data_IF_939706054027
#
_entry.id   IF_939706054027
#
_cell.length_a   1.000
_cell.length_b   1.000
_cell.length_c   1.000
_cell.angle_alpha   90.00
_cell.angle_beta   90.00
_cell.angle_gamma   90.00
#
_symmetry.space_group_name_H-M   'P 1'
#
loop_
_entity.id
_entity.type
_entity.pdbx_description
1 polymer ?
#
# COMPACT_ATOMS: atom_id res chain seq x y z
N UNK A 1 10.28 -33.22 9.65
CA UNK A 1 10.33 -31.99 9.83
C UNK A 1 9.18 -31.26 9.61
N UNK A 2 7.80 -31.57 10.41
CA UNK A 2 6.89 -30.75 9.65
C UNK A 2 6.71 -29.43 9.92
N UNK A 3 7.35 -28.59 10.85
CA UNK A 3 7.49 -26.92 11.03
C UNK A 3 7.35 -26.45 9.82
N UNK A 4 8.33 -26.63 8.99
CA UNK A 4 8.78 -25.90 7.62
C UNK A 4 7.47 -25.62 6.89
N UNK A 5 5.92 -26.21 7.02
CA UNK A 5 5.21 -25.73 5.39
C UNK A 5 4.28 -25.44 6.14
N UNK A 6 4.10 -25.32 7.18
CA UNK A 6 2.74 -24.18 7.36
C UNK A 6 3.04 -23.01 8.07
N UNK A 7 4.51 -22.45 8.05
CA UNK A 7 4.94 -20.92 8.06
C UNK A 7 4.64 -20.41 6.81
N UNK A 8 4.81 -20.45 5.71
CA UNK A 8 4.69 -19.75 4.44
C UNK A 8 3.76 -19.47 4.02
N UNK A 9 2.59 -20.32 4.45
CA UNK A 9 1.37 -20.04 4.11
C UNK A 9 0.29 -18.92 4.81
N UNK A 10 0.60 -18.36 6.05
CA UNK A 10 -0.81 -17.77 6.69
C UNK A 10 0.13 -16.15 6.92
N UNK A 11 0.91 -15.46 6.26
CA UNK A 11 1.35 -14.18 7.01
C UNK A 11 0.48 -13.48 5.45
N UNK A 12 -0.62 -12.58 5.68
CA UNK A 12 -1.43 -12.17 4.77
C UNK A 12 -0.55 -10.99 4.32
N UNK A 13 -0.23 -11.14 2.95
CA UNK A 13 0.67 -10.18 1.76
C UNK A 13 0.47 -8.78 2.09
N UNK A 14 -0.65 -8.68 2.60
CA UNK A 14 -1.07 -7.16 2.70
C UNK A 14 -1.32 -7.31 4.05
N UNK A 15 -1.16 -6.47 4.71
CA UNK A 15 -1.35 -5.96 6.24
C UNK A 15 -1.89 -4.97 6.72
N UNK A 16 -2.70 -4.82 7.86
CA UNK A 16 -3.06 -3.14 8.25
C UNK A 16 -2.14 -2.80 8.99
N UNK A 17 -1.93 -1.81 8.60
CA UNK A 17 -1.32 -0.97 9.71
C UNK A 17 -1.85 0.10 10.73
N UNK A 18 -1.70 0.16 11.77
CA UNK A 18 -2.21 1.20 13.07
C UNK A 18 -1.20 1.33 13.78
N UNK A 19 -1.81 2.46 14.56
CA UNK A 19 -1.14 3.25 15.33
C UNK A 19 -0.08 2.28 16.25
N UNK A 20 -0.33 1.38 16.80
CA UNK A 20 -0.26 0.32 17.73
C UNK A 20 0.95 -0.73 17.01
N UNK A 21 0.88 -0.72 15.54
CA UNK A 21 1.93 -1.73 15.28
C UNK A 21 2.78 -0.86 14.25
N UNK A 22 2.27 0.12 14.34
CA UNK A 22 3.83 1.04 12.93
C UNK A 22 5.29 1.03 13.55
N UNK A 23 5.14 1.21 15.17
CA UNK A 23 6.83 0.88 15.25
C UNK A 23 7.36 -0.22 14.80
N UNK A 24 6.82 -1.49 14.99
CA UNK A 24 6.99 -2.53 14.93
C UNK A 24 7.07 -3.01 13.22
N UNK A 25 6.25 -2.75 12.47
CA UNK A 25 6.96 -2.24 11.16
C UNK A 25 7.63 -1.70 10.66
N UNK A 26 8.01 -0.47 11.38
CA UNK A 26 9.23 0.57 10.85
C UNK A 26 10.36 -0.41 10.86
N UNK A 27 10.66 -1.20 12.35
CA UNK A 27 11.75 -1.86 12.35
C UNK A 27 11.93 -3.29 11.74
N UNK A 28 11.52 -3.78 10.76
CA UNK A 28 11.63 -4.58 10.15
C UNK A 28 12.27 -3.81 8.67
N UNK A 29 12.30 -2.42 8.63
CA UNK A 29 13.57 -1.69 8.02
C UNK A 29 12.98 -1.72 5.95
N UNK A 30 11.64 -2.22 5.95
CA UNK A 30 11.18 -2.37 4.59
C UNK A 30 10.69 -1.09 3.99
N UNK A 31 10.51 -0.71 2.60
CA UNK A 31 9.88 0.08 1.82
C UNK A 31 8.57 -0.32 2.51
N UNK A 32 7.33 0.55 2.52
CA UNK A 32 6.11 0.67 2.44
C UNK A 32 5.26 1.11 1.17
N UNK A 33 4.44 0.23 1.07
CA UNK A 33 3.53 0.72 -0.20
C UNK A 33 1.55 0.88 0.64
N UNK A 34 1.50 1.59 0.76
CA UNK A 34 0.67 1.62 1.81
C UNK A 34 -0.87 1.83 0.99
N UNK A 35 -1.68 1.14 1.00
CA UNK A 35 -3.13 2.23 0.73
C UNK A 35 -4.04 2.64 1.61
N UNK A 36 -4.12 4.08 1.73
CA UNK A 36 -5.33 4.54 2.77
C UNK A 36 -6.37 4.78 1.85
N UNK A 37 -7.79 3.88 2.56
CA UNK A 37 -9.32 3.79 2.26
C UNK A 37 -9.55 4.41 3.37
N UNK A 38 -10.97 4.31 2.97
CA UNK A 38 -11.99 4.47 4.21
C UNK A 38 -12.63 3.15 4.32
N UNK A 39 -12.99 3.71 5.53
CA UNK A 39 -13.07 1.87 6.57
C UNK A 39 -14.26 1.01 5.67
N UNK A 40 -14.91 1.75 4.95
CA UNK A 40 -15.90 1.15 4.67
C UNK A 40 -15.45 0.82 2.87
N UNK A 41 -14.73 1.11 2.70
CA UNK A 41 -14.44 0.73 0.98
C UNK A 41 -13.55 -0.66 1.28
N UNK A 42 -14.18 -1.26 1.31
CA UNK A 42 -13.24 -2.96 1.50
C UNK A 42 -13.16 -3.40 0.03
N UNK A 43 -13.49 -2.63 -1.42
CA UNK A 43 -13.57 -2.98 -2.77
C UNK A 43 -12.21 -2.58 -2.69
N UNK A 44 -11.97 -1.57 -2.84
CA UNK A 44 -10.34 -1.16 -3.06
C UNK A 44 -9.30 -2.13 -2.33
N UNK A 45 -9.44 -2.46 -1.03
CA UNK A 45 -8.69 -3.13 -0.23
C UNK A 45 -8.51 -4.64 -0.71
N UNK A 46 -9.44 -5.57 -1.32
CA UNK A 46 -9.61 -5.97 -1.98
C UNK A 46 -9.05 -6.53 -3.06
N UNK A 47 -9.73 -5.80 -3.98
CA UNK A 47 -8.67 -5.01 -5.21
C UNK A 47 -6.81 -4.89 -5.20
N UNK A 48 -6.64 -4.27 -4.25
CA UNK A 48 -5.00 -4.23 -3.44
C UNK A 48 -4.13 -4.92 -3.32
N UNK A 49 -5.20 -6.18 -2.31
CA UNK A 49 -4.29 -7.34 -2.53
C UNK A 49 -3.91 -8.28 -3.30
N UNK A 50 -5.32 -8.66 -4.24
CA UNK A 50 -5.50 -9.38 -5.34
C UNK A 50 -4.29 -8.76 -6.41
N UNK A 51 -4.27 -7.18 -6.42
CA UNK A 51 -2.70 -6.92 -7.57
C UNK A 51 -1.59 -7.13 -6.88
N UNK A 52 -1.31 -6.83 -5.70
CA UNK A 52 -0.31 -7.41 -4.40
C UNK A 52 -0.03 -8.71 -4.90
N UNK A 53 -0.83 -9.23 -4.82
CA UNK A 53 -0.74 -11.02 -5.05
C UNK A 53 -0.07 -11.55 -6.21
N UNK A 54 -0.66 -10.71 -7.17
CA UNK A 54 -0.64 -11.01 -8.94
C UNK A 54 0.99 -10.95 -9.16
N UNK A 55 1.50 -9.12 -8.23
CA UNK A 55 2.73 -9.15 -9.39
C UNK A 55 3.81 -8.44 -8.02
N UNK A 56 3.76 -8.81 -7.05
CA UNK A 56 4.74 -8.74 -6.11
C UNK A 56 4.78 -9.34 -4.93
N UNK A 57 4.63 -10.32 -5.26
CA UNK A 57 4.87 -11.77 -4.73
C UNK A 57 6.37 -11.89 -4.60
N UNK A 58 7.12 -11.86 -5.49
CA UNK A 58 8.46 -11.96 -5.47
C UNK A 58 9.60 -10.85 -5.28
N UNK A 59 8.70 -9.57 -4.37
CA UNK A 59 9.44 -8.42 -3.72
C UNK A 59 8.84 -9.03 -2.52
N UNK A 60 8.43 -9.87 -2.29
CA UNK A 60 7.66 -9.64 -0.65
C UNK A 60 9.09 -9.64 0.62
N UNK A 61 10.18 -9.66 0.49
CA UNK A 61 11.21 -9.75 1.16
C UNK A 61 12.11 -8.44 1.37
N UNK A 62 11.62 -7.32 -0.06
CA UNK A 62 11.81 -6.11 -0.06
C UNK A 62 11.07 -5.37 0.13
N UNK A 63 9.56 -4.96 0.32
CA UNK A 63 8.51 -4.48 0.58
C UNK A 63 7.59 -4.65 1.67
N UNK A 64 7.02 -4.37 2.38
CA UNK A 64 6.26 -4.16 3.02
C UNK A 64 4.59 -3.72 2.57
N UNK A 65 3.65 -4.71 2.10
CA UNK A 65 2.62 -3.50 1.24
C UNK A 65 1.60 -4.10 2.63
N UNK A 66 0.76 -2.80 2.83
CA UNK A 66 0.47 -2.13 3.71
C UNK A 66 -1.15 -1.46 3.45
N UNK A 67 -2.50 -1.79 4.40
CA UNK A 67 -3.58 -0.50 4.18
C UNK A 67 -3.58 0.11 5.47
N UNK A 68 -4.65 0.99 5.25
CA UNK A 68 -4.75 1.75 6.48
C UNK A 68 -6.01 3.06 6.46
N UNK A 69 -6.67 2.76 7.55
CA UNK A 69 -7.59 3.89 7.78
C UNK A 69 -6.86 5.24 7.73
N UNK A 70 -7.86 5.71 6.59
CA UNK A 70 -7.35 7.48 6.26
C UNK A 70 -7.67 8.44 7.04
N UNK A 71 -9.13 8.05 7.83
CA UNK A 71 -9.68 9.27 9.09
C UNK A 71 -8.61 8.75 9.69
N UNK A 72 -8.14 7.93 10.44
CA UNK A 72 -7.06 7.38 11.49
C UNK A 72 -5.72 8.05 11.12
N UNK A 73 -5.51 8.19 10.18
CA UNK A 73 -3.91 8.70 9.30
C UNK A 73 -4.16 9.92 8.48
N UNK A 74 -5.40 10.49 9.16
CA UNK A 74 -5.37 11.49 8.91
C UNK A 74 -4.52 12.80 8.64
N UNK A 75 -3.85 12.61 9.84
CA UNK A 75 -2.39 13.56 9.96
C UNK A 75 -1.51 13.55 9.24
N UNK A 76 -1.09 12.21 9.01
CA UNK A 76 0.20 11.72 7.38
C UNK A 76 -0.30 12.07 6.44
N UNK A 77 -1.74 12.18 6.27
CA UNK A 77 -1.87 12.61 5.18
C UNK A 77 -2.16 13.82 4.84
N UNK A 78 -2.43 14.73 6.00
CA UNK A 78 -2.42 16.20 5.81
C UNK A 78 -1.26 17.04 5.47
N UNK A 79 0.24 15.91 5.93
CA UNK A 79 1.73 15.75 5.83
C UNK A 79 2.09 16.26 3.77
N UNK A 80 1.26 15.06 3.75
CA UNK A 80 1.50 14.47 2.06
C UNK A 80 0.38 15.48 1.31
N UNK A 81 -0.34 16.45 2.13
CA UNK A 81 -1.08 17.97 1.25
C UNK A 81 -2.24 17.31 1.16
N UNK A 82 -2.59 16.09 0.96
CA UNK A 82 -3.65 14.99 1.24
C UNK A 82 -5.06 14.75 2.30
N UNK A 83 -6.00 14.86 1.41
CA UNK A 83 -7.36 15.37 2.82
C UNK A 83 -8.26 13.36 2.12
N UNK A 84 -9.24 13.24 3.56
CA UNK A 84 -10.38 12.14 2.89
C UNK A 84 -11.31 11.83 1.57
N UNK A 85 -10.92 13.31 1.15
CA UNK A 85 -11.83 13.26 -0.39
C UNK A 85 -10.36 13.16 -1.22
N UNK A 86 -9.38 12.71 -0.81
CA UNK A 86 -8.44 11.94 -1.79
C UNK A 86 -8.38 10.74 -1.83
N UNK A 87 -9.37 10.08 -0.69
CA UNK A 87 -9.28 8.43 -0.91
C UNK A 87 -10.01 7.85 -1.93
N UNK A 88 -9.78 6.42 -2.04
CA UNK A 88 -8.47 5.92 -2.07
C UNK A 88 -7.17 6.46 -2.87
N UNK A 89 -6.23 6.08 -1.65
CA UNK A 89 -5.17 6.52 -2.18
C UNK A 89 -3.52 5.67 -1.57
N UNK A 90 -2.74 5.59 -2.68
CA UNK A 90 -1.76 4.74 -2.73
C UNK A 90 -0.56 5.72 -2.37
N UNK A 91 0.31 4.80 -1.59
CA UNK A 91 1.70 6.14 -1.44
C UNK A 91 2.62 4.75 -0.69
N UNK A 92 4.09 5.51 -1.97
CA UNK A 92 4.86 4.38 -1.22
C UNK A 92 6.20 5.80 -0.47
N UNK A 93 6.43 4.94 0.72
CA UNK A 93 7.41 5.51 1.79
C UNK A 93 8.34 4.69 1.63
N UNK A 94 9.50 5.23 1.12
CA UNK A 94 10.67 4.77 0.49
C UNK A 94 11.93 5.22 1.66
N UNK A 95 11.66 4.71 2.90
CA UNK A 95 13.21 5.13 3.82
C UNK A 95 14.42 5.68 3.24
N UNK A 96 14.57 4.78 1.80
CA UNK A 96 16.04 4.73 0.86
C UNK A 96 15.23 5.71 -0.23
N UNK A 97 16.35 6.91 -0.74
CA UNK A 97 16.13 7.12 -1.94
C UNK A 97 15.38 7.01 -3.34
N UNK A 98 15.38 5.25 -3.10
CA UNK A 98 15.60 4.77 -4.56
C UNK A 98 14.27 3.95 -4.84
N UNK A 99 13.02 4.34 -5.10
CA UNK A 99 12.09 3.63 -5.34
C UNK A 99 12.27 2.75 -7.21
N UNK A 100 12.11 1.32 -6.75
CA UNK A 100 12.43 0.52 -8.10
C UNK A 100 11.61 0.82 -9.13
N UNK A 101 11.95 0.96 -10.07
CA UNK A 101 11.11 1.39 -11.05
C UNK A 101 9.81 0.06 -11.26
N UNK A 102 10.05 -1.31 -11.33
CA UNK A 102 9.21 -1.73 -11.25
C UNK A 102 7.80 -1.81 -9.77
N UNK A 103 8.38 -1.06 -8.90
CA UNK A 103 7.11 -0.83 -7.95
C UNK A 103 6.70 0.20 -8.35
N UNK A 104 7.06 1.43 -9.14
CA UNK A 104 6.76 2.57 -9.69
C UNK A 104 5.96 1.91 -10.84
N UNK A 105 5.69 1.15 -11.60
CA UNK A 105 5.54 0.54 -12.66
C UNK A 105 3.84 -0.46 -11.98
N UNK A 106 4.21 -0.92 -10.53
CA UNK A 106 3.03 -1.42 -10.60
C UNK A 106 1.67 -0.34 -9.69
N UNK A 107 2.52 0.81 -9.53
CA UNK A 107 1.36 1.61 -9.06
C UNK A 107 0.87 2.26 -10.12
N UNK A 108 1.73 2.99 -11.31
CA UNK A 108 0.73 2.94 -12.80
C UNK A 108 -0.32 1.71 -13.08
N UNK A 109 -0.19 0.79 -13.17
CA UNK A 109 -0.80 -0.43 -13.52
C UNK A 109 -1.97 -1.02 -12.82
N UNK A 110 -2.03 -0.09 -11.23
CA UNK A 110 -2.87 -0.88 -10.15
C UNK A 110 -3.83 0.72 -10.85
N UNK A 111 -3.83 1.64 -10.72
CA UNK A 111 -4.23 2.75 -11.32
C UNK A 111 -5.07 2.61 -12.95
N UNK A 112 -3.81 2.30 -13.97
CA UNK A 112 -4.13 2.16 -15.04
C UNK A 112 -5.33 0.80 -14.99
N UNK A 113 -5.24 0.01 -14.60
CA UNK A 113 -6.61 -1.20 -14.33
C UNK A 113 -7.62 -0.70 -13.70
N UNK A 114 -7.89 0.31 -12.96
CA UNK A 114 -8.66 0.78 -12.16
C UNK A 114 -9.38 1.77 -13.25
N UNK A 115 -8.53 2.78 -14.07
CA UNK A 115 -9.20 3.97 -15.18
C UNK A 115 -9.99 2.93 -16.02
N UNK A 116 -9.84 2.15 -16.25
CA UNK A 116 -10.34 1.64 -17.74
C UNK A 116 -11.80 1.02 -17.53
N UNK A 117 -11.63 0.18 -16.17
CA UNK A 117 -13.18 -0.52 -15.90
C UNK A 117 -14.10 0.64 -15.29
N UNK A 118 -14.16 1.02 -14.27
CA UNK A 118 -14.84 2.06 -14.04
C UNK A 118 -15.35 3.25 -13.85
N UNK A 119 -14.60 4.40 -14.80
CA UNK A 119 -15.01 5.24 -14.58
C UNK A 119 -14.58 6.46 -16.20
N UNK A 120 -15.40 6.86 -16.35
CA UNK A 120 -15.17 8.16 -17.41
C UNK A 120 -14.67 9.72 -17.16
N UNK A 121 -14.30 9.47 -15.83
CA UNK A 121 -13.55 10.58 -15.00
C UNK A 121 -11.99 10.33 -14.77
N UNK A 122 -11.21 11.03 -14.93
CA UNK A 122 -9.82 10.98 -14.69
C UNK A 122 -9.90 11.11 -13.14
N UNK A 123 -8.68 10.11 -12.93
CA UNK A 123 -8.92 10.43 -10.86
C UNK A 123 -8.00 11.46 -10.58
N UNK A 124 -8.21 11.85 -9.16
CA UNK A 124 -7.31 12.91 -8.70
C UNK A 124 -6.06 12.36 -8.34
N UNK A 125 -5.01 11.97 -9.17
CA UNK A 125 -3.74 11.77 -8.74
C UNK A 125 -3.09 10.58 -7.97
N UNK A 126 -2.80 10.17 -8.69
CA UNK A 126 -1.59 9.07 -7.70
C UNK A 126 -0.60 9.95 -7.27
N UNK A 127 -0.07 9.93 -5.84
CA UNK A 127 1.18 10.57 -5.57
C UNK A 127 1.75 9.76 -5.35
N UNK A 128 3.27 9.37 -5.77
CA UNK A 128 4.39 8.85 -5.24
C UNK A 128 5.01 9.82 -4.39
N UNK A 129 4.46 10.03 -3.06
CA UNK A 129 5.31 11.03 -1.80
C UNK A 129 6.48 10.42 -0.94
N UNK A 130 7.68 10.56 -1.26
CA UNK A 130 8.74 9.96 -0.63
C UNK A 130 9.14 10.79 0.83
N UNK A 131 8.58 9.92 1.32
CA UNK A 131 8.86 10.68 3.02
C UNK A 131 9.55 9.70 3.86
N UNK A 132 10.35 10.60 4.52
CA UNK A 132 11.00 9.85 5.68
C UNK A 132 10.66 9.83 7.41
N UNK A 133 10.28 9.50 7.81
CA UNK A 133 10.14 9.27 8.81
C UNK A 133 11.47 9.97 10.14
#
# INVERSE_FOLDING_TARGET
>A
SFYAWSHEKCIPLVREITFENAEELTDEGLHFLILFHHVDDHQSVALFQREVAKQLMHERSGINCLHADGAKFSHPLQHLGKKSSDLPLIVIDSFKHIVDGKLLQFVKDLHSEKLHKDFHQPPKAVQVILFTF
#
